data_IF_558375525810
#
_entry.id   IF_558375525810
#
_cell.length_a   1.000
_cell.length_b   1.000
_cell.length_c   1.000
_cell.angle_alpha   90.00
_cell.angle_beta   90.00
_cell.angle_gamma   90.00
#
_symmetry.space_group_name_H-M   'P 1'
#
loop_
_entity.id
_entity.type
_entity.pdbx_description
1 polymer ?
#
# COMPACT_ATOMS: atom_id res chain seq x y z
N UNK A 1 5.16 29.68 9.50
CA UNK A 1 4.68 28.66 9.64
C UNK A 1 4.74 27.54 9.05
N UNK A 2 5.16 26.13 9.60
CA UNK A 2 5.82 25.06 8.96
C UNK A 2 4.02 24.45 8.82
N UNK A 3 3.73 24.34 7.40
CA UNK A 3 2.81 23.94 6.62
C UNK A 3 2.69 22.56 7.01
N UNK A 4 1.30 22.52 7.47
CA UNK A 4 1.14 21.27 8.26
C UNK A 4 1.17 20.26 7.27
N UNK A 5 1.93 19.22 7.00
CA UNK A 5 2.07 18.55 6.57
C UNK A 5 1.22 17.56 6.68
N UNK A 6 0.27 16.85 5.20
CA UNK A 6 -1.13 16.22 5.23
C UNK A 6 -0.40 15.00 5.22
N UNK A 7 -0.66 13.86 5.79
CA UNK A 7 -0.18 12.57 5.99
C UNK A 7 -0.34 11.90 4.73
N UNK A 8 -0.54 12.44 3.84
CA UNK A 8 -0.17 11.90 2.27
C UNK A 8 -0.88 12.69 1.50
N UNK A 9 -0.53 12.89 0.30
CA UNK A 9 -0.43 13.55 -0.69
C UNK A 9 -1.67 12.84 -1.69
N UNK A 10 -2.52 14.09 -1.29
CA UNK A 10 -4.35 13.70 -2.41
C UNK A 10 -4.27 13.95 -3.23
N UNK A 11 -3.44 15.00 -4.43
CA UNK A 11 -3.50 15.48 -5.56
C UNK A 11 -2.48 14.30 -6.18
N UNK A 12 -1.59 13.27 -5.87
CA UNK A 12 -0.74 12.57 -6.78
C UNK A 12 -1.56 11.41 -6.71
N UNK A 13 -2.27 10.79 -5.40
CA UNK A 13 -3.27 9.70 -5.45
C UNK A 13 -4.66 10.18 -6.58
N UNK A 14 -4.64 11.45 -6.73
CA UNK A 14 -6.07 11.25 -7.53
C UNK A 14 -5.85 11.36 -8.63
N UNK A 15 -4.96 11.61 -9.52
CA UNK A 15 -3.92 11.70 -10.47
C UNK A 15 -4.03 10.30 -10.98
N UNK A 16 -2.96 9.21 -9.69
CA UNK A 16 -2.94 7.89 -10.41
C UNK A 16 -4.24 7.34 -10.61
N UNK A 17 -5.34 7.53 -9.78
CA UNK A 17 -6.44 6.61 -9.28
C UNK A 17 -7.23 7.11 -10.98
N UNK A 18 -7.25 8.51 -11.38
CA UNK A 18 -8.36 8.91 -12.69
C UNK A 18 -7.13 8.11 -13.80
N UNK A 19 -6.27 8.18 -13.60
CA UNK A 19 -5.48 7.31 -14.62
C UNK A 19 -5.48 5.76 -15.33
N UNK A 20 -6.19 5.17 -13.99
CA UNK A 20 -6.07 3.94 -13.99
C UNK A 20 -7.56 3.45 -13.88
N UNK A 21 -8.64 4.25 -13.39
CA UNK A 21 -9.91 3.59 -13.69
C UNK A 21 -11.07 4.60 -14.12
N UNK A 22 -10.22 6.08 -14.95
CA UNK A 22 -11.23 6.87 -15.46
C UNK A 22 -12.51 7.65 -15.07
N UNK A 23 -12.72 7.04 -13.87
CA UNK A 23 -13.55 7.49 -13.00
C UNK A 23 -13.19 8.76 -12.72
N UNK A 24 -14.47 10.04 -12.19
CA UNK A 24 -13.97 11.02 -11.14
C UNK A 24 -14.56 10.61 -9.68
N UNK A 25 -13.37 10.99 -8.93
CA UNK A 25 -13.20 10.51 -7.75
C UNK A 25 -14.64 11.23 -6.70
N UNK A 26 -15.51 10.97 -5.57
CA UNK A 26 -16.26 11.78 -4.88
C UNK A 26 -15.17 12.95 -3.98
N UNK A 27 -15.81 13.68 -3.14
CA UNK A 27 -15.17 13.96 -2.39
C UNK A 27 -15.03 12.90 -0.75
N UNK A 28 -13.59 12.94 -0.24
CA UNK A 28 -13.10 12.12 0.39
C UNK A 28 -13.21 10.69 -0.24
N UNK A 29 -13.37 10.81 -1.10
CA UNK A 29 -13.22 8.95 -1.98
C UNK A 29 -11.46 8.37 -1.81
N UNK A 30 -10.72 9.37 -1.97
CA UNK A 30 -9.25 9.24 -2.37
C UNK A 30 -8.94 9.08 -0.71
N UNK A 31 -9.61 9.57 0.31
CA UNK A 31 -8.77 9.28 1.66
C UNK A 31 -8.94 7.55 1.98
N UNK A 32 -10.51 6.73 2.04
CA UNK A 32 -10.83 5.73 1.80
C UNK A 32 -9.76 4.81 1.14
N UNK A 33 -9.64 5.17 -0.36
CA UNK A 33 -8.40 4.40 -1.21
C UNK A 33 -6.62 4.51 -0.39
N UNK A 34 -6.47 5.86 0.31
CA UNK A 34 -5.43 5.57 0.68
C UNK A 34 -5.63 5.04 1.79
N UNK A 35 -6.26 4.92 2.57
CA UNK A 35 -6.32 3.36 4.45
C UNK A 35 -6.25 2.25 3.64
N UNK A 36 -6.86 1.82 2.80
CA UNK A 36 -6.91 0.67 2.05
C UNK A 36 -5.61 0.47 1.80
N UNK A 37 -4.67 0.90 0.50
CA UNK A 37 -3.26 1.11 -0.05
C UNK A 37 -2.25 0.93 1.50
N UNK A 38 -2.66 1.89 2.54
CA UNK A 38 -2.05 1.78 4.26
C UNK A 38 -2.02 0.34 4.88
N UNK A 39 -3.23 -0.59 4.70
CA UNK A 39 -3.48 -1.82 5.21
C UNK A 39 -3.10 -2.56 4.28
N UNK A 40 -2.65 -2.41 3.05
CA UNK A 40 -2.15 -3.38 2.39
C UNK A 40 -0.88 -2.99 2.13
N UNK A 41 -0.04 -2.26 2.33
CA UNK A 41 1.34 -2.04 2.96
C UNK A 41 1.88 -2.78 3.98
N UNK A 42 1.19 -2.55 5.10
CA UNK A 42 0.85 -3.08 6.62
C UNK A 42 1.12 -4.51 6.03
N UNK A 43 0.32 -5.24 5.73
CA UNK A 43 0.16 -6.61 5.38
C UNK A 43 1.12 -7.32 4.81
N UNK A 44 1.66 -6.38 3.50
CA UNK A 44 2.95 -7.01 2.78
C UNK A 44 4.21 -6.90 3.77
N UNK A 45 4.45 -5.94 4.26
CA UNK A 45 5.31 -5.97 5.15
C UNK A 45 5.27 -6.77 6.43
N UNK A 46 4.21 -7.29 6.90
CA UNK A 46 4.03 -8.19 8.06
C UNK A 46 4.59 -9.51 7.05
N UNK A 47 4.14 -10.30 6.13
CA UNK A 47 4.18 -11.32 5.69
C UNK A 47 5.71 -11.62 5.05
N UNK A 48 5.93 -10.14 4.21
CA UNK A 48 7.81 -10.44 4.26
C UNK A 48 8.65 -10.36 5.30
N UNK A 49 8.33 -10.16 6.50
CA UNK A 49 9.07 -9.93 7.60
C UNK A 49 8.85 -11.55 8.15
N UNK A 50 7.75 -11.92 8.04
CA UNK A 50 7.61 -13.89 8.38
C UNK A 50 8.49 -14.82 7.32
N UNK A 51 8.28 -14.43 6.25
CA UNK A 51 9.25 -14.91 5.53
C UNK A 51 10.57 -14.91 5.34
N UNK A 52 10.85 -13.82 5.65
CA UNK A 52 12.48 -13.11 5.97
C UNK A 52 13.12 -14.36 7.58
N UNK A 53 12.24 -14.34 8.69
CA UNK A 53 12.21 -14.83 9.46
C UNK A 53 12.50 -16.61 9.47
N UNK A 54 11.23 -16.88 8.59
CA UNK A 54 11.72 -18.74 8.12
C UNK A 54 13.19 -18.58 7.31
N UNK A 55 13.45 -17.55 6.63
CA UNK A 55 14.79 -17.96 6.24
C UNK A 55 16.52 -17.71 6.81
N UNK A 56 15.82 -17.26 8.11
CA UNK A 56 16.91 -16.78 8.74
C UNK A 56 17.29 -15.60 8.66
N UNK A 57 16.83 -14.59 8.09
CA UNK A 57 17.02 -13.38 7.80
C UNK A 57 17.16 -12.04 8.21
N UNK A 58 17.82 -11.38 8.80
CA UNK A 58 17.84 -10.03 10.08
C UNK A 58 17.21 -9.13 9.75
N UNK A 59 17.11 -9.29 7.86
CA UNK A 59 16.34 -8.41 7.74
C UNK A 59 15.05 -8.40 6.49
N UNK A 60 14.46 -8.15 5.94
CA UNK A 60 13.71 -8.21 5.17
C UNK A 60 14.03 -8.18 3.55
N UNK A 61 14.28 -8.89 2.51
CA UNK A 61 14.93 -8.63 1.75
C UNK A 61 13.72 -8.66 0.50
N UNK A 62 14.22 -8.03 -0.84
CA UNK A 62 13.12 -7.90 -1.97
C UNK A 62 12.60 -9.08 -2.20
N UNK A 63 13.70 -9.94 -2.08
CA UNK A 63 12.61 -11.67 -2.25
C UNK A 63 11.74 -11.91 -1.42
N UNK A 64 11.52 -11.86 -0.19
CA UNK A 64 10.91 -11.74 0.39
C UNK A 64 9.62 -11.53 0.54
N UNK A 65 9.87 -10.20 0.02
CA UNK A 65 8.30 -9.35 -0.48
C UNK A 65 8.08 -9.69 -1.76
N UNK A 66 8.52 -10.19 -2.90
CA UNK A 66 8.18 -10.71 -4.14
C UNK A 66 7.37 -11.76 -3.43
N UNK A 67 8.06 -12.78 -2.70
CA UNK A 67 7.04 -13.60 -2.55
C UNK A 67 6.17 -13.50 -1.50
N UNK A 68 5.82 -12.55 -0.39
CA UNK A 68 4.70 -12.65 -0.11
C UNK A 68 3.58 -11.68 -1.06
N UNK A 69 4.23 -10.89 -1.75
CA UNK A 69 3.35 -9.99 -3.28
C UNK A 69 1.86 -10.62 -3.36
N UNK A 70 2.36 -12.06 -4.08
CA UNK A 70 0.99 -12.74 -4.90
C UNK A 70 0.12 -13.02 -3.53
N UNK A 71 0.11 -13.61 -2.19
CA UNK A 71 -0.81 -14.00 -1.30
C UNK A 71 -1.61 -12.85 -1.03
N UNK A 72 -0.44 -11.51 -0.61
CA UNK A 72 -1.14 -10.16 0.07
C UNK A 72 -2.05 -9.42 -1.37
N UNK A 73 -1.93 -9.80 -2.45
CA UNK A 73 -2.49 -9.50 -3.42
C UNK A 73 -3.91 -10.40 -3.68
N UNK A 74 -4.09 -11.38 -3.50
CA UNK A 74 -5.13 -12.23 -3.64
C UNK A 74 -5.88 -12.05 -2.26
N UNK A 75 -5.54 -11.53 -1.15
CA UNK A 75 -6.10 -11.11 -0.13
C UNK A 75 -7.24 -9.63 -0.41
N UNK A 76 -6.54 -9.01 -0.81
CA UNK A 76 -6.77 -7.13 -1.09
C UNK A 76 -7.69 -7.04 -2.47
N UNK A 77 -7.43 -8.24 -3.69
CA UNK A 77 -8.27 -8.64 -4.45
C UNK A 77 -10.05 -8.29 -4.11
N UNK A 78 -10.64 -7.23 -4.11
CA UNK A 78 -12.09 -7.17 -3.68
C UNK A 78 -13.02 -7.93 -4.51
#
# INVERSE_FOLDING_TARGET
MATARRPYPRTRLRRIIKAHSGLKLSKNADVLIYLNYTMFMNALVREAAIHARQAGERSFTPRNIMKALPDVLARFKG
#
